data_IF_538505975022
#
_entry.id   IF_538505975022
#
_cell.length_a   1.000
_cell.length_b   1.000
_cell.length_c   1.000
_cell.angle_alpha   90.00
_cell.angle_beta   90.00
_cell.angle_gamma   90.00
#
_symmetry.space_group_name_H-M   'P 1'
#
loop_
_entity.id
_entity.type
_entity.pdbx_description
1 polymer ?
#
# COMPACT_ATOMS: atom_id res chain seq x y z
N UNK A 1 60.45 70.14 -16.57
CA UNK A 1 59.11 69.99 -17.12
C UNK A 1 59.18 68.86 -18.01
N UNK A 2 59.04 67.98 -17.14
CA UNK A 2 57.22 67.08 -16.66
C UNK A 2 56.34 67.61 -17.70
N UNK A 3 55.76 66.73 -18.01
CA UNK A 3 55.14 65.61 -17.34
C UNK A 3 54.16 64.62 -18.83
N UNK A 4 54.17 63.78 -19.26
CA UNK A 4 52.76 62.64 -18.81
C UNK A 4 52.35 62.17 -19.92
N UNK A 5 52.08 61.00 -19.94
CA UNK A 5 51.12 60.17 -20.97
C UNK A 5 49.75 60.61 -21.05
N UNK A 6 48.88 59.89 -22.41
CA UNK A 6 47.95 59.07 -22.15
C UNK A 6 47.75 57.75 -23.51
N UNK A 7 47.20 56.94 -22.48
CA UNK A 7 47.06 55.55 -23.61
C UNK A 7 46.04 55.11 -24.21
N UNK A 8 45.84 55.24 -24.95
CA UNK A 8 44.71 55.31 -26.16
C UNK A 8 43.50 54.07 -26.20
N UNK A 9 42.95 53.70 -25.56
CA UNK A 9 42.01 52.58 -25.48
C UNK A 9 41.30 52.13 -26.65
N UNK A 10 41.29 50.62 -27.04
CA UNK A 10 40.44 50.57 -28.69
C UNK A 10 39.07 50.14 -27.71
N UNK A 11 38.16 50.76 -28.13
CA UNK A 11 36.83 49.70 -28.24
C UNK A 11 36.55 48.03 -29.02
N UNK A 12 36.09 47.85 -28.56
CA UNK A 12 35.31 46.38 -28.83
C UNK A 12 33.87 46.98 -29.08
N UNK A 13 33.31 46.04 -30.70
CA UNK A 13 32.19 46.43 -31.56
C UNK A 13 31.03 46.19 -30.54
N UNK A 14 29.70 46.59 -30.72
CA UNK A 14 28.35 46.06 -30.27
C UNK A 14 27.84 45.19 -31.30
N UNK A 15 26.95 44.27 -30.68
CA UNK A 15 25.77 43.55 -30.34
C UNK A 15 25.09 44.14 -32.05
N UNK A 16 24.59 42.80 -32.98
CA UNK A 16 23.46 43.40 -33.83
C UNK A 16 23.58 42.00 -33.98
N UNK A 17 21.95 41.55 -33.93
CA UNK A 17 21.15 40.23 -34.46
C UNK A 17 20.53 40.98 -35.70
N UNK A 18 19.25 40.40 -36.19
CA UNK A 18 18.99 38.71 -36.12
C UNK A 18 18.89 38.35 -37.60
N UNK A 19 19.16 36.67 -37.22
CA UNK A 19 18.40 35.93 -38.46
C UNK A 19 17.91 35.13 -37.71
N UNK A 20 16.67 34.78 -38.42
CA UNK A 20 15.29 33.71 -37.92
C UNK A 20 15.87 32.31 -38.05
N UNK A 21 15.67 31.33 -37.19
CA UNK A 21 15.55 29.94 -37.31
C UNK A 21 14.39 29.74 -36.78
N UNK A 22 13.37 28.88 -37.45
CA UNK A 22 12.00 28.36 -36.97
C UNK A 22 12.94 27.16 -36.06
N UNK A 23 11.73 27.42 -34.95
CA UNK A 23 11.98 26.27 -34.38
C UNK A 23 10.42 24.99 -34.68
N UNK A 24 10.97 23.86 -35.46
CA UNK A 24 10.15 22.73 -35.57
C UNK A 24 9.98 22.61 -34.32
N UNK A 25 8.31 22.44 -33.83
CA UNK A 25 8.04 21.68 -33.17
C UNK A 25 8.24 20.34 -32.79
N UNK A 26 9.12 19.54 -32.23
CA UNK A 26 9.14 18.31 -31.75
C UNK A 26 8.49 18.61 -30.99
N UNK A 27 7.00 17.52 -31.62
CA UNK A 27 6.21 16.84 -30.66
C UNK A 27 6.88 16.09 -29.17
N UNK A 28 5.92 16.63 -28.39
CA UNK A 28 5.94 15.53 -26.93
C UNK A 28 5.54 14.65 -27.13
N UNK A 29 6.10 13.54 -27.02
CA UNK A 29 5.85 12.24 -27.39
C UNK A 29 5.48 11.61 -26.07
N UNK A 30 4.75 10.85 -26.28
CA UNK A 30 3.57 9.86 -25.78
C UNK A 30 4.14 8.99 -24.57
N UNK A 31 5.43 9.57 -23.42
CA UNK A 31 5.79 8.93 -23.28
C UNK A 31 5.21 8.14 -21.44
N UNK A 32 3.91 8.86 -21.51
CA UNK A 32 3.15 7.81 -20.25
C UNK A 32 2.60 6.86 -20.61
N UNK A 33 2.28 6.51 -21.85
CA UNK A 33 1.81 5.65 -22.35
C UNK A 33 2.43 3.89 -23.07
N UNK A 34 3.45 4.44 -22.74
CA UNK A 34 4.53 3.80 -22.89
C UNK A 34 5.39 3.28 -21.58
N UNK A 35 5.50 3.58 -20.32
CA UNK A 35 5.49 4.25 -19.32
C UNK A 35 4.32 2.46 -18.45
N UNK A 36 3.06 2.97 -18.87
CA UNK A 36 2.07 2.64 -18.19
C UNK A 36 1.79 1.16 -18.88
N UNK A 37 2.26 1.03 -20.25
CA UNK A 37 1.98 -0.38 -20.78
C UNK A 37 3.30 -1.12 -20.45
N UNK A 38 4.26 -0.88 -19.82
CA UNK A 38 5.76 -1.39 -18.85
C UNK A 38 5.11 -2.12 -17.94
N UNK A 39 4.28 -0.97 -16.91
CA UNK A 39 4.51 -1.49 -15.69
C UNK A 39 3.50 -2.26 -16.17
N UNK A 40 2.14 -2.34 -16.80
CA UNK A 40 0.86 -3.37 -16.66
C UNK A 40 1.99 -4.80 -17.43
N UNK A 41 2.87 -4.54 -18.00
CA UNK A 41 3.68 -5.88 -18.42
C UNK A 41 4.90 -6.84 -17.28
N UNK A 42 5.40 -5.73 -16.22
CA UNK A 42 6.19 -6.48 -15.05
C UNK A 42 4.60 -7.20 -14.11
N UNK A 43 3.73 -6.41 -14.06
CA UNK A 43 2.76 -7.06 -13.15
C UNK A 43 2.18 -8.38 -13.77
N UNK A 44 1.71 -8.52 -15.22
CA UNK A 44 1.55 -9.68 -15.97
C UNK A 44 3.19 -11.09 -15.51
N UNK A 45 3.95 -10.20 -15.92
CA UNK A 45 5.15 -11.50 -15.48
C UNK A 45 5.22 -11.66 -14.17
N UNK A 46 4.98 -11.15 -13.26
CA UNK A 46 4.78 -11.91 -11.92
C UNK A 46 3.91 -12.08 -11.28
N UNK A 47 2.68 -12.18 -12.21
CA UNK A 47 1.64 -12.77 -11.99
C UNK A 47 1.45 -14.67 -12.33
N UNK A 48 2.04 -14.52 -13.77
CA UNK A 48 2.43 -15.80 -14.75
C UNK A 48 3.66 -16.52 -13.65
N UNK A 49 4.52 -15.42 -13.58
CA UNK A 49 6.02 -16.15 -12.59
C UNK A 49 5.22 -16.79 -11.19
N UNK A 50 4.73 -16.50 -10.32
CA UNK A 50 3.94 -16.94 -9.37
C UNK A 50 3.02 -18.28 -9.60
N UNK A 51 2.57 -17.77 -10.45
CA UNK A 51 1.56 -19.30 -10.60
C UNK A 51 2.57 -20.28 -11.67
N UNK A 52 3.81 -20.37 -12.27
CA UNK A 52 4.51 -21.06 -12.95
C UNK A 52 5.51 -21.77 -11.82
N UNK A 53 5.69 -21.01 -11.25
CA UNK A 53 6.57 -21.56 -9.31
C UNK A 53 5.39 -22.59 -9.05
N UNK A 54 4.41 -22.50 -8.69
CA UNK A 54 3.33 -23.23 -7.90
C UNK A 54 2.97 -24.48 -9.05
N UNK A 55 2.65 -24.45 -10.09
CA UNK A 55 2.71 -25.46 -10.84
C UNK A 55 4.42 -26.48 -10.55
N UNK A 56 5.31 -25.44 -10.79
CA UNK A 56 6.75 -26.37 -10.54
C UNK A 56 6.87 -27.18 -8.95
N UNK A 57 5.65 -26.86 -8.15
CA UNK A 57 6.07 -27.30 -6.60
C UNK A 57 6.38 -26.47 -5.86
N UNK A 58 7.07 -25.09 -6.35
CA UNK A 58 7.71 -24.30 -5.39
C UNK A 58 6.47 -23.63 -5.05
N UNK A 59 5.99 -23.83 -3.75
CA UNK A 59 4.64 -22.89 -3.10
C UNK A 59 5.38 -21.78 -2.19
N UNK A 60 6.86 -22.13 -1.82
CA UNK A 60 7.09 -20.82 -0.85
C UNK A 60 7.47 -20.11 -1.68
N UNK A 61 8.18 -19.83 -2.94
CA UNK A 61 8.29 -18.98 -3.56
C UNK A 61 7.47 -18.49 -4.79
N UNK A 62 6.41 -19.19 -4.42
CA UNK A 62 4.95 -18.60 -5.26
C UNK A 62 4.16 -17.92 -3.96
N UNK A 63 4.47 -18.25 -3.14
CA UNK A 63 3.55 -17.37 -1.58
C UNK A 63 3.95 -16.14 -1.79
N UNK A 64 5.31 -16.22 -1.82
CA UNK A 64 6.42 -14.48 -1.60
C UNK A 64 5.87 -13.62 -2.16
N UNK A 65 5.62 -14.21 -3.51
CA UNK A 65 5.54 -13.41 -5.10
C UNK A 65 3.85 -12.40 -4.87
N UNK A 66 2.96 -13.13 -4.22
CA UNK A 66 1.49 -12.67 -3.42
C UNK A 66 1.81 -11.49 -2.68
N UNK A 67 2.96 -11.10 -2.48
CA UNK A 67 3.44 -9.84 -1.11
C UNK A 67 4.37 -9.21 -2.01
N UNK A 68 4.26 -9.11 -2.87
CA UNK A 68 5.20 -8.10 -3.91
C UNK A 68 3.76 -6.61 -4.58
N UNK A 69 3.92 -5.49 -3.98
CA UNK A 69 3.26 -4.40 -4.02
C UNK A 69 3.39 -4.00 -5.62
N UNK A 70 4.74 -4.15 -6.18
CA UNK A 70 4.90 -3.48 -7.48
C UNK A 70 6.71 -4.03 -8.30
N UNK A 71 6.61 -3.66 -9.07
CA UNK A 71 8.12 -4.11 -9.59
C UNK A 71 8.65 -2.91 -10.52
N UNK A 72 9.77 -2.75 -9.73
CA UNK A 72 10.15 -1.84 -10.56
C UNK A 72 11.81 -2.24 -11.48
N UNK A 73 12.40 -1.66 -12.17
CA UNK A 73 13.18 -1.88 -13.19
C UNK A 73 14.79 -1.03 -12.62
N UNK A 74 15.22 -1.36 -12.99
CA UNK A 74 16.83 -0.63 -12.56
C UNK A 74 18.02 -0.83 -13.44
N UNK A 75 18.85 0.02 -13.53
CA UNK A 75 19.95 -0.46 -14.44
C UNK A 75 21.13 -1.44 -13.93
N UNK A 76 21.15 -2.94 -14.52
CA UNK A 76 22.12 -3.50 -13.74
C UNK A 76 23.25 -2.63 -13.78
N UNK A 77 24.16 -3.23 -12.67
CA UNK A 77 24.76 -2.94 -11.42
C UNK A 77 26.58 -3.22 -12.09
N UNK A 78 26.36 -4.12 -13.59
CA UNK A 78 27.56 -4.42 -14.39
C UNK A 78 27.45 -4.38 -15.72
N UNK A 79 28.78 -3.55 -16.40
CA UNK A 79 29.26 -3.46 -17.68
C UNK A 79 28.29 -3.91 -18.87
N UNK A 80 27.15 -3.03 -18.96
CA UNK A 80 26.25 -3.72 -20.22
C UNK A 80 24.64 -3.07 -19.99
N UNK A 81 23.64 -3.21 -21.05
CA UNK A 81 22.42 -2.68 -20.90
C UNK A 81 21.68 -3.73 -20.38
N UNK A 82 21.76 -4.78 -19.51
CA UNK A 82 20.77 -5.27 -18.99
C UNK A 82 20.34 -4.67 -17.49
N UNK A 83 18.93 -5.04 -17.10
CA UNK A 83 17.82 -4.39 -16.82
C UNK A 83 18.10 -5.17 -15.17
N UNK A 84 17.99 -4.80 -13.90
CA UNK A 84 17.44 -5.83 -12.61
C UNK A 84 15.57 -5.68 -12.54
N UNK A 85 15.40 -6.64 -11.93
CA UNK A 85 13.87 -5.88 -11.34
C UNK A 85 13.96 -6.26 -10.17
N UNK A 86 13.29 -4.98 -9.46
CA UNK A 86 13.36 -5.19 -7.85
C UNK A 86 11.84 -5.22 -7.75
N UNK A 87 11.54 -6.23 -7.04
CA UNK A 87 10.44 -6.61 -5.90
C UNK A 87 10.05 -5.54 -5.12
N UNK A 88 9.35 -4.71 -5.09
CA UNK A 88 8.76 -3.71 -4.14
C UNK A 88 7.95 -4.78 -3.03
N UNK A 89 8.18 -5.14 -1.90
CA UNK A 89 7.44 -5.05 -0.92
C UNK A 89 7.37 -4.51 0.57
N UNK A 90 6.45 -5.01 0.87
CA UNK A 90 6.24 -4.03 2.50
C UNK A 90 7.88 -4.48 3.25
N UNK A 91 8.22 -3.42 4.40
CA UNK A 91 9.36 -3.57 4.21
C UNK A 91 9.73 -4.79 5.98
N UNK A 92 8.92 -4.99 6.40
CA UNK A 92 8.48 -6.03 7.42
C UNK A 92 9.04 -7.83 6.37
N UNK A 93 8.39 -7.40 5.13
CA UNK A 93 8.57 -8.48 4.34
C UNK A 93 9.79 -8.97 3.81
N UNK A 94 11.07 -8.06 3.25
CA UNK A 94 11.90 -7.54 2.65
C UNK A 94 13.09 -9.15 3.35
N UNK A 95 12.90 -9.31 5.19
CA UNK A 95 14.00 -10.24 5.37
C UNK A 95 13.47 -11.98 4.40
N UNK A 96 12.65 -11.96 4.60
CA UNK A 96 11.94 -13.18 3.57
C UNK A 96 12.03 -13.73 2.27
N UNK A 97 12.57 -12.64 1.58
CA UNK A 97 13.41 -12.68 0.32
C UNK A 97 14.57 -12.79 0.40
N UNK A 98 14.96 -14.37 1.14
CA UNK A 98 16.31 -14.58 1.41
C UNK A 98 16.62 -14.88 0.29
N UNK A 99 18.42 -15.29 0.28
CA UNK A 99 19.09 -15.69 -1.24
C UNK A 99 18.39 -16.40 -1.56
N UNK A 100 18.04 -17.72 -1.08
CA UNK A 100 17.39 -18.79 -1.76
C UNK A 100 16.23 -19.02 -2.36
N UNK A 101 15.49 -17.90 -1.63
CA UNK A 101 14.35 -17.66 -1.91
C UNK A 101 14.46 -17.13 -3.50
N UNK A 102 14.73 -15.68 -3.37
CA UNK A 102 15.58 -15.07 -4.70
C UNK A 102 16.10 -15.98 -6.09
N UNK A 103 16.86 -16.80 -5.46
CA UNK A 103 17.60 -17.84 -6.11
C UNK A 103 16.66 -18.67 -7.07
N UNK A 104 15.18 -18.85 -6.13
CA UNK A 104 14.58 -19.66 -7.00
C UNK A 104 13.58 -18.86 -7.83
N UNK A 105 12.95 -17.68 -7.34
CA UNK A 105 12.24 -16.98 -8.29
C UNK A 105 13.28 -16.36 -9.97
N UNK A 106 14.27 -16.10 -9.65
CA UNK A 106 15.14 -15.36 -10.16
C UNK A 106 14.68 -16.50 -11.73
N UNK A 107 15.30 -17.35 -11.68
CA UNK A 107 15.28 -18.09 -13.38
C UNK A 107 13.88 -17.93 -14.02
N UNK A 108 12.74 -18.14 -13.03
CA UNK A 108 11.65 -18.55 -13.41
C UNK A 108 10.95 -16.78 -13.96
N UNK A 109 10.99 -16.19 -13.62
CA UNK A 109 11.03 -14.28 -13.45
C UNK A 109 11.70 -14.43 -14.83
N UNK A 110 12.91 -14.36 -14.98
CA UNK A 110 13.65 -14.43 -16.36
C UNK A 110 13.13 -14.81 -17.64
N UNK A 111 12.78 -15.77 -17.46
CA UNK A 111 12.54 -16.74 -18.21
C UNK A 111 10.60 -16.35 -18.72
N UNK A 112 9.94 -15.51 -17.99
CA UNK A 112 8.88 -15.34 -18.17
C UNK A 112 8.85 -13.82 -18.62
N UNK A 113 10.05 -13.12 -17.96
CA UNK A 113 9.78 -11.77 -18.33
C UNK A 113 10.34 -11.83 -20.16
N UNK A 114 11.45 -12.36 -20.67
CA UNK A 114 11.85 -12.58 -21.82
C UNK A 114 10.60 -12.82 -22.82
N UNK A 115 9.76 -13.68 -22.38
CA UNK A 115 8.17 -13.77 -23.27
C UNK A 115 7.49 -12.63 -24.19
N UNK A 116 8.12 -11.54 -22.54
CA UNK A 116 7.19 -10.33 -22.86
C UNK A 116 8.20 -9.20 -23.38
N UNK A 117 9.46 -9.12 -23.84
CA UNK A 117 10.22 -8.54 -24.52
C UNK A 117 11.03 -7.89 -23.66
N UNK A 118 11.43 -8.37 -22.26
CA UNK A 118 11.49 -7.55 -21.20
C UNK A 118 13.11 -8.11 -20.68
N UNK A 119 14.16 -8.07 -21.10
CA UNK A 119 15.30 -8.86 -20.31
C UNK A 119 15.51 -8.52 -18.88
N UNK A 120 16.04 -9.47 -17.97
CA UNK A 120 15.89 -9.38 -16.54
C UNK A 120 17.79 -9.97 -16.13
N UNK A 121 18.30 -9.36 -15.54
CA UNK A 121 19.57 -9.77 -15.74
C UNK A 121 19.77 -10.42 -14.05
N UNK A 122 19.17 -10.05 -12.90
CA UNK A 122 18.97 -9.90 -11.79
C UNK A 122 17.51 -9.73 -11.34
N UNK A 123 17.40 -10.31 -9.90
CA UNK A 123 15.82 -9.90 -9.54
C UNK A 123 16.80 -10.05 -7.94
N UNK A 124 15.99 -9.08 -7.18
CA UNK A 124 15.90 -8.48 -5.58
C UNK A 124 14.90 -8.07 -5.08
N UNK A 125 14.74 -8.15 -3.74
CA UNK A 125 13.50 -7.30 -3.26
C UNK A 125 13.87 -6.34 -2.13
N UNK A 126 13.18 -5.00 -2.78
CA UNK A 126 13.17 -3.69 -1.85
C UNK A 126 12.13 -3.37 -0.93
N UNK A 127 12.26 -2.40 0.24
CA UNK A 127 11.01 -1.57 0.73
C UNK A 127 10.71 -0.81 -0.64
N UNK A 128 9.25 -0.80 -0.73
CA UNK A 128 8.85 0.67 -1.12
C UNK A 128 9.47 1.43 -0.48
N UNK A 129 9.91 3.04 -1.53
CA UNK A 129 10.30 4.17 -1.51
C UNK A 129 9.50 5.07 -0.78
N UNK A 130 9.87 5.63 -0.03
CA UNK A 130 8.50 6.45 0.69
C UNK A 130 7.99 7.23 -0.07
N UNK A 131 6.91 7.94 -0.80
CA UNK A 131 6.73 9.59 -1.21
C UNK A 131 7.33 10.53 -0.65
N UNK A 132 8.14 11.27 -0.84
CA UNK A 132 8.84 12.67 -0.49
C UNK A 132 7.82 13.86 -0.84
N UNK A 133 7.79 14.81 -0.15
CA UNK A 133 7.50 16.17 -0.51
C UNK A 133 8.74 17.41 -0.35
N UNK A 134 8.07 18.55 -1.17
CA UNK A 134 9.23 19.33 -0.67
C UNK A 134 9.54 20.18 0.68
N UNK A 135 8.47 19.63 1.17
CA UNK A 135 8.47 20.32 2.95
C UNK A 135 8.63 18.84 3.70
N UNK A 136 9.52 17.68 3.23
CA UNK A 136 9.58 16.83 3.79
C UNK A 136 10.52 16.91 5.03
N UNK A 137 11.31 17.95 5.30
CA UNK A 137 12.00 18.18 6.16
C UNK A 137 11.04 18.54 7.52
N UNK A 138 10.10 19.41 7.80
CA UNK A 138 9.06 19.81 8.08
C UNK A 138 8.46 18.80 8.53
N UNK A 139 7.27 17.81 7.59
CA UNK A 139 6.87 17.00 7.89
C UNK A 139 7.50 15.67 8.46
N UNK A 140 8.70 15.79 8.39
CA UNK A 140 9.77 14.60 9.00
C UNK A 140 9.63 15.12 10.68
N UNK A 141 10.02 16.42 10.88
CA UNK A 141 10.33 16.91 12.13
C UNK A 141 8.79 16.86 12.79
N UNK A 142 7.39 17.04 12.04
CA UNK A 142 6.53 16.98 12.94
C UNK A 142 6.18 15.75 13.60
N UNK A 143 6.19 14.45 12.92
CA UNK A 143 6.09 13.47 12.71
C UNK A 143 6.93 12.90 13.98
N UNK A 144 8.17 13.26 14.01
CA UNK A 144 9.08 13.05 15.25
C UNK A 144 8.87 13.40 16.17
N UNK A 145 8.16 14.87 16.29
CA UNK A 145 8.12 15.50 17.60
C UNK A 145 6.49 15.49 18.09
N UNK A 146 5.72 14.70 17.37
CA UNK A 146 4.50 14.26 17.64
C UNK A 146 4.31 12.82 17.95
N UNK A 147 5.12 12.04 18.18
CA UNK A 147 5.09 10.86 18.26
C UNK A 147 4.03 10.05 16.84
N UNK A 148 4.38 8.77 17.25
CA UNK A 148 3.60 7.73 16.24
C UNK A 148 2.74 7.31 16.43
N UNK A 149 1.16 8.18 15.38
CA UNK A 149 0.26 7.46 15.91
C UNK A 149 -0.07 6.17 14.68
N UNK A 150 -0.22 5.37 15.74
CA UNK A 150 -0.54 3.70 15.22
C UNK A 150 -1.88 3.38 14.67
N UNK A 151 -1.77 2.54 13.48
CA UNK A 151 -2.39 1.63 12.96
C UNK A 151 -2.49 0.42 12.93
N UNK A 152 -1.36 0.68 13.63
CA UNK A 152 0.24 -0.52 13.71
C UNK A 152 0.62 0.26 12.50
N UNK A 153 0.88 1.03 12.64
CA UNK A 153 1.56 2.23 12.14
C UNK A 153 1.70 2.38 10.40
N UNK A 154 0.09 2.81 10.23
CA UNK A 154 -0.27 3.50 8.80
C UNK A 154 0.57 3.25 7.40
N UNK A 155 0.28 1.54 7.03
CA UNK A 155 0.66 0.65 6.54
C UNK A 155 1.39 1.62 4.87
N UNK A 156 2.80 2.01 4.92
CA UNK A 156 3.93 2.12 4.19
C UNK A 156 3.70 2.60 3.08
N UNK A 157 2.85 3.96 3.27
CA UNK A 157 3.01 4.75 1.57
C UNK A 157 2.61 4.60 0.41
N UNK A 158 1.22 4.37 0.16
CA UNK A 158 0.76 5.02 -0.73
C UNK A 158 -0.99 5.34 -0.75
N UNK A 159 -0.81 6.69 -0.71
CA UNK A 159 -2.29 7.18 -0.58
C UNK A 159 -2.15 8.75 -1.57
N UNK A 160 -2.82 8.20 -2.83
CA UNK A 160 -3.25 9.15 -3.79
C UNK A 160 -3.93 10.69 -3.07
N UNK A 161 -3.71 11.88 -3.70
CA UNK A 161 -3.86 12.71 -3.42
C UNK A 161 -5.19 13.21 -3.00
N UNK A 162 -6.06 12.16 -2.49
CA UNK A 162 -7.35 12.11 -1.93
C UNK A 162 -7.50 12.28 -0.61
N UNK A 163 -8.65 12.84 0.47
CA UNK A 163 -8.89 13.30 1.76
C UNK A 163 -8.40 12.30 2.86
N UNK A 164 -7.57 12.18 3.04
CA UNK A 164 -7.31 10.82 4.59
C UNK A 164 -8.22 10.63 5.16
N UNK A 165 -9.40 9.68 4.94
CA UNK A 165 -10.50 9.39 5.60
C UNK A 165 -9.70 9.08 6.94
N UNK A 166 -9.45 9.78 8.25
CA UNK A 166 -9.03 9.55 9.25
C UNK A 166 -9.62 10.27 10.94
N UNK A 167 -10.17 9.66 11.97
CA UNK A 167 -10.43 10.40 13.31
C UNK A 167 -9.84 9.37 14.24
N UNK A 168 -9.73 10.52 15.16
CA UNK A 168 -8.98 9.76 16.82
C UNK A 168 -7.83 9.24 15.97
N UNK A 169 -6.56 9.91 15.20
CA UNK A 169 -5.38 9.11 15.12
C UNK A 169 -5.23 8.11 14.06
N UNK A 170 -6.37 7.18 13.80
CA UNK A 170 -6.97 6.30 12.90
C UNK A 170 -7.27 6.64 12.07
N UNK A 171 -6.67 5.80 10.62
CA UNK A 171 -7.26 5.83 8.94
C UNK A 171 -7.99 4.80 8.66
N UNK A 172 -8.48 4.45 7.62
CA UNK A 172 -9.87 3.63 7.56
C UNK A 172 -9.79 3.77 5.69
N UNK A 173 -10.25 2.79 5.58
CA UNK A 173 -10.19 2.08 3.72
C UNK A 173 -11.28 2.66 3.36
N UNK A 174 -12.43 2.84 3.83
CA UNK A 174 -13.74 3.37 3.22
C UNK A 174 -14.22 4.63 4.25
N UNK A 175 -15.49 5.28 2.95
CA UNK A 175 -16.31 5.95 4.44
C UNK A 175 -17.17 5.27 5.56
N UNK A 176 -17.50 4.59 5.14
CA UNK A 176 -18.42 3.40 5.59
C UNK A 176 -17.88 2.61 6.61
N UNK A 177 -16.51 2.14 6.96
CA UNK A 177 -15.61 1.91 8.09
C UNK A 177 -15.52 2.85 9.16
N UNK A 178 -15.54 4.56 8.60
CA UNK A 178 -15.21 5.64 9.43
C UNK A 178 -16.71 5.85 9.91
N UNK A 179 -17.77 5.30 8.97
CA UNK A 179 -19.08 5.61 10.09
C UNK A 179 -19.43 4.31 11.19
N UNK A 180 -18.82 3.47 11.13
CA UNK A 180 -19.05 2.28 12.00
C UNK A 180 -18.23 2.81 12.99
N UNK A 181 -17.47 2.88 12.67
CA UNK A 181 -16.22 3.29 13.63
C UNK A 181 -17.38 4.75 14.49
N UNK A 182 -17.31 5.50 14.33
CA UNK A 182 -18.20 6.56 14.39
C UNK A 182 -19.72 5.90 15.80
N UNK A 183 -20.56 4.87 15.23
CA UNK A 183 -21.38 4.16 15.61
C UNK A 183 -20.85 3.19 16.85
N UNK A 184 -19.71 3.01 16.80
CA UNK A 184 -18.58 2.09 17.83
C UNK A 184 -19.07 3.17 19.32
N UNK A 185 -18.33 4.47 18.91
CA UNK A 185 -18.17 5.53 19.64
C UNK A 185 -19.16 5.90 19.97
N UNK A 186 -20.42 6.38 19.95
CA UNK A 186 -21.72 6.80 20.06
C UNK A 186 -22.34 5.30 21.01
N UNK A 187 -22.31 4.69 20.72
CA UNK A 187 -22.55 2.96 21.19
C UNK A 187 -21.78 3.44 22.73
N UNK A 188 -20.56 3.64 22.94
CA UNK A 188 -19.63 3.67 24.30
C UNK A 188 -19.20 4.66 24.93
N UNK A 189 -20.23 5.79 24.44
CA UNK A 189 -20.86 6.76 25.22
C UNK A 189 -21.86 6.92 26.32
N UNK A 190 -22.85 5.87 25.50
CA UNK A 190 -23.85 5.26 26.54
C UNK A 190 -23.87 3.97 27.51
N UNK A 191 -22.35 3.42 27.37
CA UNK A 191 -22.24 2.76 28.42
C UNK A 191 -21.87 3.25 29.76
N UNK A 192 -22.42 2.09 30.98
CA UNK A 192 -22.45 2.62 32.38
C UNK A 192 -20.57 3.00 32.42
N UNK A 193 -20.03 3.86 33.31
CA UNK A 193 -18.68 4.21 33.35
C UNK A 193 -17.61 3.01 34.11
N UNK A 194 -18.23 2.07 34.51
CA UNK A 194 -17.60 0.68 34.81
C UNK A 194 -17.20 -0.02 33.40
N UNK A 195 -18.18 0.45 32.24
CA UNK A 195 -17.74 -0.29 31.00
C UNK A 195 -17.38 0.25 30.04
N UNK A 196 -16.46 -0.48 29.68
CA UNK A 196 -16.03 -0.41 28.07
C UNK A 196 -15.74 -0.95 26.89
N UNK A 197 -15.65 -0.45 25.86
CA UNK A 197 -15.27 -1.14 24.56
C UNK A 197 -14.27 -0.82 23.98
N UNK A 198 -13.31 -1.84 23.49
CA UNK A 198 -11.53 -1.26 23.05
C UNK A 198 -12.26 -1.71 21.47
N UNK A 199 -11.85 -0.91 20.73
CA UNK A 199 -11.86 -0.43 19.49
C UNK A 199 -10.46 -0.67 18.26
N UNK A 200 -10.21 -1.77 17.89
CA UNK A 200 -9.41 -1.72 17.22
C UNK A 200 -9.42 -1.78 15.46
N UNK A 201 -9.23 -0.39 14.79
CA UNK A 201 -10.08 -0.45 13.65
C UNK A 201 -8.65 -1.09 12.72
N UNK A 202 -8.96 -1.65 11.56
CA UNK A 202 -7.78 -2.41 10.57
C UNK A 202 -6.80 -3.48 10.99
N UNK A 203 -6.81 -4.17 12.11
CA UNK A 203 -6.01 -4.24 13.20
C UNK A 203 -5.31 -5.53 12.15
N UNK A 204 -3.77 -5.51 12.21
CA UNK A 204 -3.57 -6.57 11.36
C UNK A 204 -3.52 -7.93 12.61
N UNK A 205 -3.76 -9.24 12.18
CA UNK A 205 -3.96 -10.45 13.25
C UNK A 205 -3.52 -11.41 12.06
N UNK A 206 -2.49 -12.24 12.72
CA UNK A 206 -2.01 -13.64 12.50
C UNK A 206 -2.77 -14.75 13.01
N UNK A 207 -3.08 -15.79 11.70
CA UNK A 207 -4.28 -16.81 11.89
C UNK A 207 -4.05 -17.85 11.00
N UNK A 208 -4.82 -18.85 12.22
CA UNK A 208 -4.05 -20.50 10.84
C UNK A 208 -2.72 -20.78 10.56
N UNK A 209 -2.50 -21.61 9.43
CA UNK A 209 -0.82 -21.85 9.48
C UNK A 209 -0.12 -20.55 9.04
N UNK A 210 0.00 -19.51 9.47
CA UNK A 210 0.81 -18.14 9.01
C UNK A 210 0.11 -17.03 8.05
N UNK A 211 -1.51 -16.88 7.90
CA UNK A 211 -2.03 -16.11 6.96
C UNK A 211 -2.18 -15.03 7.92
N UNK A 212 -1.77 -13.73 6.95
CA UNK A 212 -2.35 -12.85 7.96
C UNK A 212 -3.54 -11.80 7.38
N UNK A 213 -4.33 -11.57 7.78
CA UNK A 213 -5.25 -10.99 7.57
C UNK A 213 -5.76 -9.79 8.36
N UNK A 214 -6.21 -8.77 7.88
CA UNK A 214 -6.70 -7.64 8.64
C UNK A 214 -8.37 -7.45 8.19
N UNK A 215 -9.45 -7.93 9.63
CA UNK A 215 -10.31 -7.80 10.16
C UNK A 215 -10.70 -5.82 9.52
N UNK A 216 -11.79 -5.30 9.21
CA UNK A 216 -12.15 -3.68 9.40
C UNK A 216 -12.08 -3.14 10.91
N UNK A 217 -12.81 -4.32 11.41
CA UNK A 217 -12.45 -3.77 13.21
C UNK A 217 -12.49 -5.12 13.85
N UNK A 218 -11.40 -5.07 14.92
CA UNK A 218 -11.31 -6.06 16.44
C UNK A 218 -12.00 -5.43 17.13
N UNK A 219 -13.41 -5.90 18.52
CA UNK A 219 -14.00 -5.15 19.39
C UNK A 219 -13.88 -6.19 20.30
N UNK A 220 -13.90 -5.48 22.02
CA UNK A 220 -13.16 -6.07 22.82
C UNK A 220 -14.29 -5.54 23.92
N UNK A 221 -15.06 -6.30 24.33
CA UNK A 221 -16.20 -5.77 25.10
C UNK A 221 -16.33 -7.04 26.13
N UNK A 222 -16.20 -6.74 27.89
CA UNK A 222 -16.44 -7.69 28.66
C UNK A 222 -15.64 -9.17 28.47
N UNK A 223 -14.73 -8.99 28.02
CA UNK A 223 -13.80 -9.63 28.15
C UNK A 223 -14.16 -10.38 26.86
N UNK A 224 -14.83 -10.75 26.08
CA UNK A 224 -14.92 -10.88 24.67
C UNK A 224 -14.70 -10.39 23.55
N UNK A 225 -14.10 -11.23 22.74
CA UNK A 225 -13.93 -10.08 21.43
C UNK A 225 -14.54 -10.64 20.13
N UNK A 226 -15.08 -9.55 19.52
CA UNK A 226 -15.39 -9.84 18.23
C UNK A 226 -14.52 -9.39 16.83
N UNK A 227 -15.59 -9.90 15.75
CA UNK A 227 -15.10 -9.09 14.24
C UNK A 227 -16.17 -8.50 13.61
N UNK A 228 -16.07 -7.08 13.51
CA UNK A 228 -16.91 -6.36 12.35
C UNK A 228 -16.27 -6.41 10.74
N UNK A 229 -17.28 -6.52 9.91
CA UNK A 229 -16.38 -6.79 8.65
C UNK A 229 -17.62 -5.54 7.65
N UNK A 230 -17.18 -4.70 6.62
CA UNK A 230 -17.86 -3.70 5.82
C UNK A 230 -17.79 -4.33 4.64
N UNK A 231 -18.92 -5.06 4.09
CA UNK A 231 -18.82 -5.55 3.10
C UNK A 231 -19.81 -5.11 1.86
N UNK A 232 -18.85 -4.99 0.68
CA UNK A 232 -19.22 -3.91 -0.15
C UNK A 232 -20.54 -5.14 -1.95
N UNK A 233 -20.77 -4.40 -2.65
CA UNK A 233 -21.29 -5.38 -3.35
C UNK A 233 -20.55 -6.03 -4.31
N UNK A 234 -19.90 -5.99 -4.81
CA UNK A 234 -18.63 -6.93 -5.03
C UNK A 234 -18.22 -8.47 -4.77
N UNK A 235 -19.25 -8.76 -3.68
CA UNK A 235 -18.04 -9.95 -2.87
C UNK A 235 -18.45 -11.18 -3.54
N UNK A 236 -19.69 -10.85 -4.59
CA UNK A 236 -20.26 -12.49 -5.94
C UNK A 236 -18.71 -13.37 -6.12
N UNK A 237 -18.26 -14.59 -5.49
CA UNK A 237 -17.89 -15.39 -5.76
C UNK A 237 -16.74 -15.68 -4.44
N UNK A 238 -16.86 -14.84 -3.48
CA UNK A 238 -15.83 -15.17 -2.11
C UNK A 238 -16.10 -16.14 -1.17
N UNK A 239 -17.67 -16.29 -1.18
CA UNK A 239 -17.98 -16.92 0.04
C UNK A 239 -17.61 -18.31 0.67
N UNK A 240 -16.47 -18.95 -0.32
CA UNK A 240 -16.09 -19.94 0.45
C UNK A 240 -14.75 -19.50 1.07
N UNK A 241 -14.26 -18.90 0.10
CA UNK A 241 -13.07 -17.83 0.82
C UNK A 241 -13.20 -17.17 2.69
N UNK A 242 -14.12 -16.79 2.39
CA UNK A 242 -14.87 -15.76 3.32
C UNK A 242 -15.14 -17.08 4.54
N UNK A 243 -16.01 -17.97 4.31
CA UNK A 243 -16.62 -19.22 5.36
C UNK A 243 -14.96 -19.45 6.35
N UNK A 244 -14.29 -19.62 5.51
CA UNK A 244 -13.00 -20.18 5.58
C UNK A 244 -12.09 -19.51 6.51
N UNK A 245 -11.73 -17.86 6.30
CA UNK A 245 -11.70 -17.23 7.24
C UNK A 245 -12.13 -16.84 8.41
N UNK A 246 -12.99 -17.07 8.12
CA UNK A 246 -14.46 -16.62 9.74
C UNK A 246 -14.13 -17.77 10.39
N UNK A 247 -14.04 -19.52 9.81
CA UNK A 247 -13.67 -20.36 10.87
C UNK A 247 -12.37 -20.26 11.16
N UNK A 248 -11.65 -20.12 11.15
CA UNK A 248 -10.69 -19.67 11.29
C UNK A 248 -10.09 -18.69 12.55
N UNK A 249 -10.71 -17.68 12.07
CA UNK A 249 -10.93 -16.60 13.18
C UNK A 249 -12.02 -17.01 14.40
N UNK A 250 -12.86 -17.87 14.32
CA UNK A 250 -13.55 -18.35 15.40
C UNK A 250 -12.82 -19.63 16.29
N UNK A 251 -11.99 -20.44 15.52
CA UNK A 251 -11.05 -21.01 16.06
C UNK A 251 -9.90 -21.01 16.76
N UNK A 252 -9.28 -19.30 16.45
CA UNK A 252 -8.70 -18.38 17.72
C UNK A 252 -9.87 -17.52 18.82
N UNK A 253 -10.63 -18.25 18.79
CA UNK A 253 -11.39 -17.74 19.74
C UNK A 253 -12.39 -16.27 19.93
N UNK A 254 -12.51 -15.77 18.32
CA UNK A 254 -13.20 -15.10 18.15
C UNK A 254 -14.59 -15.31 18.38
N UNK A 255 -15.47 -14.58 19.32
CA UNK A 255 -16.94 -15.15 19.70
C UNK A 255 -17.90 -15.07 18.58
N UNK A 256 -17.48 -13.98 17.87
CA UNK A 256 -19.13 -13.52 16.47
C UNK A 256 -17.89 -12.26 16.10
N UNK A 257 -18.69 -12.53 14.69
CA UNK A 257 -18.48 -11.60 13.66
C UNK A 257 -19.30 -11.23 12.96
N UNK A 258 -19.57 -10.27 12.48
CA UNK A 258 -20.88 -9.42 11.84
C UNK A 258 -20.27 -8.95 10.55
N UNK A 259 -20.93 -9.29 9.42
CA UNK A 259 -20.74 -8.58 8.58
C UNK A 259 -21.94 -7.58 7.83
N UNK A 260 -21.85 -6.23 8.27
CA UNK A 260 -22.58 -5.08 7.66
C UNK A 260 -22.19 -4.76 6.54
N UNK A 261 -23.31 -4.89 5.20
CA UNK A 261 -23.26 -4.03 3.88
C UNK A 261 -23.22 -3.02 3.85
N UNK A 262 -22.51 -2.73 2.88
CA UNK A 262 -22.06 -0.90 2.56
C UNK A 262 -23.36 0.31 2.49
N UNK A 263 -24.33 -0.87 2.16
CA UNK A 263 -25.78 -0.75 1.67
C UNK A 263 -26.66 0.00 3.12
N UNK A 264 -26.32 -0.98 4.29
CA UNK A 264 -26.86 -0.71 5.45
C UNK A 264 -26.07 0.54 6.18
N UNK A 265 -24.63 1.08 5.49
CA UNK A 265 -24.47 2.52 6.29
C UNK A 265 -24.42 3.34 5.83
N UNK A 266 -25.79 3.51 5.01
CA UNK A 266 -26.84 5.08 4.28
C UNK A 266 -26.70 5.82 5.55
N UNK A 267 -27.61 5.09 6.74
CA UNK A 267 -28.31 6.25 7.59
C UNK A 267 -27.73 5.82 9.05
N UNK A 268 -27.36 6.76 9.76
CA UNK A 268 -26.07 6.55 11.25
C UNK A 268 -27.48 5.72 12.26
N UNK A 269 -28.65 6.23 12.10
CA UNK A 269 -29.55 5.03 12.97
C UNK A 269 -29.45 3.63 12.64
N UNK A 270 -29.70 3.28 11.70
CA UNK A 270 -29.37 2.11 11.17
C UNK A 270 -28.04 1.02 11.34
N UNK A 271 -26.80 2.01 11.47
CA UNK A 271 -25.72 1.51 11.74
C UNK A 271 -25.99 1.52 13.41
N UNK A 272 -26.35 2.58 14.30
CA UNK A 272 -26.35 2.34 15.27
C UNK A 272 -27.14 1.57 15.52
N UNK A 273 -28.34 1.00 15.61
CA UNK A 273 -28.70 -0.30 15.64
C UNK A 273 -27.78 -1.80 15.53
N UNK A 274 -27.61 -1.73 14.35
CA UNK A 274 -26.71 -2.88 14.17
C UNK A 274 -25.40 -3.05 15.16
N UNK A 275 -24.70 -2.19 14.93
CA UNK A 275 -23.75 -2.08 16.66
C UNK A 275 -23.78 -1.94 17.41
N UNK A 276 -25.68 -2.09 18.13
CA UNK A 276 -26.16 -1.93 19.12
C UNK A 276 -25.99 -3.22 19.44
N UNK A 277 -26.92 -4.47 18.32
CA UNK A 277 -27.16 -5.37 18.03
C UNK A 277 -25.55 -6.47 18.24
N UNK A 278 -24.61 -5.91 17.75
CA UNK A 278 -23.28 -6.44 17.95
C UNK A 278 -22.59 -6.84 19.03
N UNK A 279 -22.71 -5.63 19.57
CA UNK A 279 -22.13 -5.43 21.41
C UNK A 279 -22.88 -5.98 22.14
N UNK A 280 -24.55 -6.42 21.75
CA UNK A 280 -25.23 -6.79 22.57
C UNK A 280 -25.18 -8.34 22.38
N UNK A 281 -24.75 -9.06 21.29
CA UNK A 281 -24.63 -9.88 20.93
C UNK A 281 -23.29 -10.63 22.03
N UNK A 282 -22.26 -9.84 21.91
CA UNK A 282 -20.84 -10.18 22.40
C UNK A 282 -21.41 -10.18 24.23
N UNK A 283 -21.65 -9.47 24.68
CA UNK A 283 -22.24 -9.57 26.08
C UNK A 283 -23.04 -10.70 26.66
N UNK A 284 -24.10 -10.75 25.78
CA UNK A 284 -25.35 -11.46 26.33
C UNK A 284 -24.91 -13.25 25.90
N UNK A 285 -24.39 -13.24 24.53
CA UNK A 285 -24.75 -14.79 24.15
C UNK A 285 -24.20 -15.94 24.96
N UNK A 286 -24.30 -17.06 25.36
CA UNK A 286 -23.31 -17.86 25.65
C UNK A 286 -22.97 -18.98 24.51
#
# INVERSE_FOLDING_TARGET
>A
MADVAEETRRPSPATSLPSQLTTERVGKGDAGGEEEGTERKLMLVLAQTAHLLHEQGNNQAAALLLDVEDVEIVPGNRFGDWQDAVLIVPPYLVSRFTKEAIDSIQPVFGHVAERHEIEIGGVSAAPALPQVDENWRQALQQRLAQGTASNQAARTRSMSVDAVLSADGFVFDSREEMRVYEALKRQQEILPTDSSVSIFPLPMGRVATGSVWTPDFLVAVTGRVGIIEVDGPHHKGRLAADATRDRHWRNSGIFHIERILVEETSVDSEIDDLVGAFLKRLREYR
#
